data_IF_444278301084
#
_entry.id   IF_444278301084
#
_cell.length_a   1.000
_cell.length_b   1.000
_cell.length_c   1.000
_cell.angle_alpha   90.00
_cell.angle_beta   90.00
_cell.angle_gamma   90.00
#
_symmetry.space_group_name_H-M   'P 1'
#
loop_
_entity.id
_entity.type
_entity.pdbx_description
1 polymer ?
#
# COMPACT_ATOMS: atom_id res chain seq x y z
N UNK A 1 24.54 -0.49 -20.28
CA UNK A 1 23.07 -0.14 -20.02
C UNK A 1 23.31 -0.23 -18.42
N UNK A 2 22.27 0.00 -17.14
CA UNK A 2 22.23 0.32 -15.93
C UNK A 2 21.82 -1.64 -15.60
N UNK A 3 21.88 -1.70 -14.31
CA UNK A 3 21.71 -2.71 -13.64
C UNK A 3 20.07 -3.09 -13.18
N UNK A 4 19.61 -1.68 -13.13
CA UNK A 4 18.28 -1.61 -13.54
C UNK A 4 17.62 -1.40 -14.75
N UNK A 5 18.12 -1.43 -15.70
CA UNK A 5 17.52 -1.75 -17.41
C UNK A 5 17.35 -3.02 -17.39
N UNK A 6 18.85 -3.82 -16.72
CA UNK A 6 18.58 -5.27 -17.50
C UNK A 6 17.80 -5.71 -16.82
N UNK A 7 17.70 -5.84 -14.76
CA UNK A 7 16.40 -6.07 -14.11
C UNK A 7 15.16 -5.65 -14.86
N UNK A 8 14.96 -4.86 -15.57
CA UNK A 8 13.52 -4.64 -15.98
C UNK A 8 13.24 -5.46 -16.97
N UNK A 9 14.03 -6.61 -17.42
CA UNK A 9 13.78 -7.88 -18.09
C UNK A 9 13.13 -8.84 -17.75
N UNK A 10 13.40 -8.82 -16.08
CA UNK A 10 13.02 -10.00 -15.14
C UNK A 10 12.07 -9.92 -14.31
N UNK A 11 11.39 -8.41 -14.15
CA UNK A 11 10.53 -8.00 -13.30
C UNK A 11 9.68 -6.99 -13.93
N UNK A 12 8.87 -6.56 -13.43
CA UNK A 12 7.25 -6.19 -14.12
C UNK A 12 7.64 -4.53 -14.02
N UNK A 13 8.31 -3.93 -12.69
CA UNK A 13 8.39 -2.30 -13.06
C UNK A 13 9.75 -2.17 -11.92
N UNK A 14 10.01 -0.62 -11.98
CA UNK A 14 11.25 0.23 -11.64
C UNK A 14 11.03 0.11 -9.92
N UNK A 15 9.81 -0.19 -9.52
CA UNK A 15 9.78 -0.52 -8.02
C UNK A 15 10.09 -1.70 -7.18
N UNK A 16 9.70 -2.84 -8.44
CA UNK A 16 10.52 -3.76 -8.09
C UNK A 16 12.23 -4.17 -8.24
N UNK A 17 12.63 -3.99 -9.24
CA UNK A 17 13.67 -4.17 -9.40
C UNK A 17 14.76 -2.73 -8.33
N UNK A 18 14.05 -1.80 -8.05
CA UNK A 18 14.86 -1.08 -6.73
C UNK A 18 14.88 -1.80 -5.67
N UNK A 19 13.39 -2.80 -5.49
CA UNK A 19 13.29 -2.89 -3.82
C UNK A 19 14.12 -4.08 -3.92
N UNK A 20 14.25 -5.23 -5.04
CA UNK A 20 15.43 -6.46 -5.42
C UNK A 20 16.80 -5.85 -4.67
N UNK A 21 16.96 -4.88 -5.41
CA UNK A 21 18.83 -4.08 -5.31
C UNK A 21 18.37 -4.16 -3.75
N UNK A 22 17.47 -3.14 -3.07
CA UNK A 22 17.66 -2.65 -1.90
C UNK A 22 18.27 -3.26 -0.88
N UNK A 23 16.83 -4.59 -1.09
CA UNK A 23 17.23 -5.38 -0.20
C UNK A 23 18.40 -6.38 -0.32
N UNK A 24 19.18 -6.46 -1.00
CA UNK A 24 20.50 -7.30 -1.14
C UNK A 24 19.82 -8.83 -2.14
N UNK A 25 18.81 -8.80 -2.75
CA UNK A 25 17.90 -9.90 -3.86
C UNK A 25 18.00 -10.28 -4.72
N UNK A 26 19.88 -8.98 -4.84
CA UNK A 26 19.96 -9.80 -6.51
C UNK A 26 21.54 -10.11 -6.57
N UNK A 27 21.94 -11.07 -7.41
CA UNK A 27 23.78 -11.02 -7.21
C UNK A 27 23.59 -10.98 -8.74
N UNK A 28 24.71 -10.10 -9.09
CA UNK A 28 25.31 -10.33 -9.98
C UNK A 28 27.02 -10.92 -10.47
N UNK A 29 27.21 -11.98 -11.41
CA UNK A 29 28.33 -12.68 -11.29
C UNK A 29 28.61 -13.64 -9.72
N UNK A 30 27.00 -14.26 -9.17
CA UNK A 30 27.71 -14.60 -7.62
C UNK A 30 27.76 -13.63 -6.82
N UNK A 31 28.09 -12.16 -6.72
CA UNK A 31 28.11 -11.27 -5.71
C UNK A 31 26.78 -10.36 -5.43
N UNK A 32 26.21 -10.62 -3.98
CA UNK A 32 25.29 -9.69 -3.89
C UNK A 32 25.23 -7.99 -4.18
N UNK A 33 24.60 -7.43 -4.59
CA UNK A 33 24.39 -6.31 -4.75
C UNK A 33 23.31 -5.54 -4.44
N UNK A 34 23.91 -4.67 -3.38
CA UNK A 34 22.68 -3.53 -2.83
C UNK A 34 22.87 -1.84 -3.41
N UNK A 35 23.40 -1.65 -4.29
CA UNK A 35 23.63 -0.15 -4.97
C UNK A 35 22.86 -0.29 -6.29
N UNK A 36 22.31 0.64 -6.74
CA UNK A 36 21.73 0.64 -8.11
C UNK A 36 22.45 1.41 -9.23
N UNK A 37 23.62 1.81 -8.88
CA UNK A 37 24.61 2.66 -9.56
C UNK A 37 25.33 1.48 -10.16
N UNK A 38 25.59 0.35 -9.81
CA UNK A 38 26.53 -0.50 -10.28
C UNK A 38 26.33 -0.77 -11.63
N UNK A 39 27.39 -0.57 -12.65
CA UNK A 39 27.12 -0.61 -14.04
C UNK A 39 27.26 -2.33 -14.04
N UNK A 40 25.85 -2.47 -14.80
CA UNK A 40 26.40 -4.38 -15.50
C UNK A 40 26.13 -4.25 -16.86
N UNK A 41 27.54 -4.99 -17.56
CA UNK A 41 28.02 -5.71 -18.18
C UNK A 41 26.68 -6.43 -18.81
N UNK A 42 26.56 -6.34 -20.37
CA UNK A 42 26.05 -7.30 -20.51
C UNK A 42 25.88 -8.93 -20.53
N UNK A 43 27.49 -9.30 -20.47
CA UNK A 43 27.88 -10.69 -20.13
C UNK A 43 27.20 -10.99 -18.59
N UNK A 44 27.17 -10.14 -17.74
CA UNK A 44 27.16 -10.45 -16.38
C UNK A 44 25.60 -11.41 -16.04
N UNK A 45 26.16 -12.58 -15.31
CA UNK A 45 25.27 -13.08 -15.02
C UNK A 45 24.31 -12.37 -13.78
N UNK A 46 22.69 -12.43 -14.07
CA UNK A 46 21.90 -11.97 -12.66
C UNK A 46 21.40 -13.17 -12.11
N UNK A 47 21.53 -13.08 -10.81
CA UNK A 47 20.52 -14.06 -10.39
C UNK A 47 19.53 -13.62 -9.22
N UNK A 48 18.42 -13.60 -9.41
CA UNK A 48 17.22 -13.12 -8.43
C UNK A 48 16.86 -14.07 -7.17
N UNK A 49 17.61 -13.67 -5.76
CA UNK A 49 17.69 -14.51 -4.80
C UNK A 49 15.86 -14.34 -4.45
N UNK A 50 15.63 -16.11 -3.52
CA UNK A 50 14.22 -15.67 -3.09
C UNK A 50 14.45 -15.28 -1.79
N UNK A 51 12.96 -15.13 -1.43
CA UNK A 51 12.51 -14.09 -0.16
C UNK A 51 11.26 -15.01 0.48
N UNK A 52 11.09 -14.73 1.95
CA UNK A 52 9.95 -15.11 1.80
C UNK A 52 8.81 -13.95 2.80
N UNK A 53 7.59 -14.27 2.40
CA UNK A 53 7.08 -14.73 1.35
C UNK A 53 7.67 -14.58 0.37
N UNK A 54 7.53 -15.93 -0.89
CA UNK A 54 7.74 -15.56 -2.45
C UNK A 54 7.28 -14.77 -2.78
N UNK A 55 8.59 -14.11 -3.61
CA UNK A 55 8.54 -13.13 -4.54
C UNK A 55 7.47 -12.93 -5.78
N UNK A 56 7.09 -12.24 -5.94
CA UNK A 56 5.91 -11.68 -7.04
C UNK A 56 6.49 -10.98 -8.13
N UNK A 57 7.81 -11.38 -8.76
CA UNK A 57 8.33 -10.63 -10.16
C UNK A 57 7.43 -9.92 -10.65
N UNK A 58 6.10 -10.48 -11.48
CA UNK A 58 5.48 -9.87 -12.23
C UNK A 58 4.11 -9.12 -11.56
N UNK A 59 4.00 -8.96 -10.38
CA UNK A 59 3.00 -7.79 -9.79
C UNK A 59 3.22 -7.00 -10.37
N UNK A 60 2.05 -6.27 -9.96
CA UNK A 60 1.85 -4.82 -10.26
C UNK A 60 2.45 -4.04 -9.59
N UNK A 61 2.92 -2.55 -9.16
CA UNK A 61 3.51 -1.33 -8.96
C UNK A 61 3.43 -1.43 -7.72
N UNK A 62 1.46 -1.24 -7.32
CA UNK A 62 1.35 -1.25 -5.95
C UNK A 62 1.27 -2.23 -4.80
N UNK A 63 1.69 -3.38 -5.36
CA UNK A 63 2.18 -4.28 -4.97
C UNK A 63 3.47 -4.35 -3.86
N UNK A 64 4.69 -3.94 -4.73
CA UNK A 64 5.71 -3.64 -4.11
C UNK A 64 6.06 -2.18 -3.46
N UNK A 65 5.07 -1.62 -3.38
CA UNK A 65 5.07 -0.17 -2.51
C UNK A 65 4.28 -0.88 -1.38
N UNK A 66 3.27 -1.57 -1.20
CA UNK A 66 2.60 -2.42 -0.09
C UNK A 66 4.32 -3.11 0.38
N UNK A 67 4.75 -3.89 -0.19
CA UNK A 67 5.80 -4.59 0.14
C UNK A 67 6.63 -3.79 0.81
N UNK A 68 7.68 -2.79 0.26
CA UNK A 68 8.03 -1.76 0.98
C UNK A 68 7.78 -1.47 2.57
N UNK A 69 6.54 -0.88 2.27
CA UNK A 69 5.54 -0.61 3.65
C UNK A 69 5.54 -1.55 4.74
N UNK A 70 5.21 -2.76 4.02
CA UNK A 70 5.26 -3.73 4.71
C UNK A 70 6.60 -4.32 5.81
N UNK A 71 7.82 -4.47 5.24
CA UNK A 71 8.82 -4.23 5.57
C UNK A 71 9.21 -3.38 6.50
N UNK A 72 9.09 -2.46 6.31
CA UNK A 72 9.43 -1.29 7.59
C UNK A 72 8.03 -1.14 8.64
N UNK A 73 7.01 -1.72 8.64
CA UNK A 73 6.33 -1.44 9.33
C UNK A 73 5.23 -2.87 9.49
N UNK A 74 5.61 -3.55 9.17
CA UNK A 74 4.41 -5.04 9.26
C UNK A 74 2.69 -4.36 9.42
N UNK A 75 2.35 -3.93 8.62
CA UNK A 75 1.19 -3.57 8.74
C UNK A 75 0.02 -5.09 8.38
N UNK A 76 0.62 -5.81 8.01
CA UNK A 76 -0.18 -7.10 7.91
C UNK A 76 0.48 -7.85 8.89
N UNK A 77 -0.24 -9.80 9.26
CA UNK A 77 0.35 -10.48 10.11
C UNK A 77 -0.53 -11.54 9.87
N UNK A 78 0.48 -12.93 9.95
CA UNK A 78 -0.61 -14.27 9.46
C UNK A 78 -2.06 -14.25 10.55
N UNK A 79 -3.21 -14.44 9.46
CA UNK A 79 -4.40 -14.95 9.94
C UNK A 79 -5.22 -13.18 10.03
N UNK A 80 -4.33 -12.15 9.66
CA UNK A 80 -5.34 -10.66 10.08
C UNK A 80 -6.40 -10.75 9.25
N UNK A 81 -7.62 -10.18 9.28
CA UNK A 81 -8.59 -9.93 8.32
C UNK A 81 -7.91 -8.56 7.74
N UNK A 82 -8.05 -7.77 6.31
CA UNK A 82 -8.09 -7.07 5.67
C UNK A 82 -8.55 -6.25 4.98
N UNK A 83 -9.36 -5.05 5.55
CA UNK A 83 -10.19 -4.25 4.82
C UNK A 83 -9.50 -3.38 3.89
N UNK A 84 -9.61 -3.37 2.79
CA UNK A 84 -8.73 -2.89 1.51
C UNK A 84 -9.73 -2.36 0.51
N UNK A 85 -9.90 -0.83 0.46
CA UNK A 85 -11.10 0.12 -0.16
C UNK A 85 -9.81 0.80 -0.91
N UNK A 86 -10.25 0.17 -2.72
CA UNK A 86 -9.23 0.62 -4.10
C UNK A 86 -9.78 1.12 -4.87
N UNK A 87 -9.67 2.04 -6.13
CA UNK A 87 -9.78 2.50 -6.97
C UNK A 87 -10.47 1.30 -8.40
N UNK A 88 -8.98 1.02 -8.07
CA UNK A 88 -9.46 -0.58 -9.62
C UNK A 88 -8.41 -1.78 -9.07
N UNK A 89 -8.55 -2.68 -9.07
CA UNK A 89 -7.75 -4.16 -9.07
C UNK A 89 -6.01 -3.80 -8.59
N UNK A 90 -5.97 -3.78 -7.24
CA UNK A 90 -4.38 -3.19 -6.94
C UNK A 90 -3.52 -4.82 -6.93
N UNK A 91 -2.20 -4.09 -6.24
CA UNK A 91 -1.28 -5.21 -5.74
C UNK A 91 -1.37 -5.13 -4.03
N UNK A 92 -2.18 -4.54 -3.75
CA UNK A 92 -2.11 -4.54 -1.95
C UNK A 92 -2.68 -5.90 -1.46
N UNK A 93 -4.19 -6.46 -2.13
CA UNK A 93 -4.58 -7.77 -1.84
C UNK A 93 -3.63 -9.14 -2.22
N UNK A 94 -2.62 -8.93 -3.48
CA UNK A 94 -1.70 -10.03 -3.71
C UNK A 94 -0.78 -10.21 -2.15
N UNK A 95 -0.23 -8.68 -1.98
CA UNK A 95 0.11 -8.62 -0.41
C UNK A 95 0.13 -9.50 0.90
N UNK A 96 -1.35 -9.00 0.81
CA UNK A 96 -2.07 -9.43 1.98
C UNK A 96 -2.36 -11.13 1.93
N UNK A 97 -2.17 -11.57 1.13
CA UNK A 97 -2.69 -13.04 0.51
C UNK A 97 -0.93 -13.49 0.85
N UNK A 98 0.09 -13.00 0.81
CA UNK A 98 1.31 -13.66 0.80
C UNK A 98 1.72 -14.33 1.98
N UNK A 99 1.14 -12.94 3.13
CA UNK A 99 1.26 -13.26 4.56
C UNK A 99 -0.05 -14.32 4.90
N UNK A 100 -0.84 -15.02 4.45
CA UNK A 100 -2.12 -15.69 4.56
C UNK A 100 -2.73 -14.90 5.35
N UNK A 101 -2.78 -13.71 5.50
CA UNK A 101 -4.00 -12.84 5.31
C UNK A 101 -5.22 -13.11 4.92
N UNK A 102 -6.35 -12.57 5.34
CA UNK A 102 -7.61 -12.55 4.52
C UNK A 102 -8.16 -11.08 3.93
N UNK A 103 -8.14 -11.11 2.77
CA UNK A 103 -8.43 -9.48 2.54
C UNK A 103 -9.71 -9.73 1.66
N UNK A 104 -10.55 -8.34 2.75
CA UNK A 104 -11.85 -8.20 2.52
C UNK A 104 -11.91 -6.55 0.84
N UNK A 105 -12.19 -6.68 -0.18
CA UNK A 105 -11.77 -5.89 -1.34
C UNK A 105 -13.38 -4.95 -1.36
N UNK A 106 -13.30 -3.78 -1.19
CA UNK A 106 -14.05 -3.06 -1.68
C UNK A 106 -13.92 -2.15 -2.94
N UNK A 107 -13.90 -1.89 -4.09
CA UNK A 107 -13.87 -1.05 -5.11
C UNK A 107 -14.41 0.20 -5.28
N UNK A 108 -14.08 1.22 -5.32
CA UNK A 108 -14.46 2.87 -5.40
C UNK A 108 -15.93 2.71 -5.94
N UNK A 109 -16.05 1.56 -7.03
CA UNK A 109 -17.17 1.52 -7.91
C UNK A 109 -18.49 1.07 -6.97
N UNK A 110 -17.98 -0.01 -5.85
CA UNK A 110 -18.80 -0.37 -4.58
C UNK A 110 -18.95 0.33 -3.37
N UNK A 111 -18.05 0.95 -3.43
CA UNK A 111 -17.67 2.32 -2.19
C UNK A 111 -18.78 3.24 -2.78
N UNK A 112 -19.05 4.20 -3.78
CA UNK A 112 -19.52 5.07 -4.02
C UNK A 112 -20.82 4.97 -4.67
N UNK A 113 -21.46 3.80 -5.22
CA UNK A 113 -22.44 3.31 -5.50
C UNK A 113 -22.85 4.13 -6.93
N UNK A 114 -22.86 3.67 -8.09
CA UNK A 114 -22.51 4.16 -9.17
C UNK A 114 -24.48 5.18 -9.97
N UNK A 115 -24.99 5.40 -8.59
CA UNK A 115 -26.49 6.03 -9.21
C UNK A 115 -26.76 7.77 -8.55
N UNK A 116 -25.72 8.41 -8.32
CA UNK A 116 -25.41 10.04 -7.39
C UNK A 116 -23.64 10.14 -7.98
N UNK A 117 -23.52 10.51 -8.64
CA UNK A 117 -22.04 11.19 -9.39
C UNK A 117 -22.84 12.62 -9.41
N UNK A 118 -23.50 13.13 -8.31
CA UNK A 118 -23.40 14.65 -8.11
C UNK A 118 -23.80 14.89 -6.48
N UNK A 119 -22.48 15.17 -6.75
CA UNK A 119 -22.54 15.95 -5.22
C UNK A 119 -21.94 15.56 -3.68
N UNK A 120 -22.27 14.48 -3.83
CA UNK A 120 -21.76 13.49 -2.38
C UNK A 120 -21.05 11.96 -2.40
N UNK A 121 -19.51 12.32 -2.14
CA UNK A 121 -18.95 10.96 -2.08
C UNK A 121 -19.28 9.99 -1.24
N UNK A 122 -18.94 8.47 -1.44
CA UNK A 122 -19.38 7.68 0.03
C UNK A 122 -20.45 7.58 0.70
N UNK A 123 -20.94 6.11 0.00
CA UNK A 123 -22.43 5.69 -0.11
C UNK A 123 -22.61 4.39 1.01
N UNK A 124 -21.68 3.47 1.53
CA UNK A 124 -21.56 2.58 2.65
C UNK A 124 -21.69 3.00 4.00
N UNK A 125 -23.12 2.19 4.09
CA UNK A 125 -22.62 2.09 5.94
C UNK A 125 -22.19 2.14 6.73
N UNK A 126 -21.63 2.12 8.11
CA UNK A 126 -21.07 0.84 8.63
C UNK A 126 -21.82 -0.23 8.90
N UNK A 127 -23.13 -0.63 8.56
CA UNK A 127 -23.94 -1.94 8.59
C UNK A 127 -23.49 -2.57 7.55
N UNK A 128 -23.28 -1.97 5.88
CA UNK A 128 -23.07 -2.69 4.90
C UNK A 128 -21.33 -2.82 4.89
N UNK A 129 -20.51 -1.93 5.14
CA UNK A 129 -19.02 -2.59 5.34
C UNK A 129 -19.25 -4.12 6.41
N UNK A 130 -19.50 -3.92 7.78
CA UNK A 130 -19.49 -4.96 8.24
C UNK A 130 -20.43 -6.47 7.61
N UNK A 131 -21.45 -6.21 7.12
CA UNK A 131 -22.17 -7.01 6.06
C UNK A 131 -20.90 -7.66 5.53
N UNK A 132 -20.13 -7.09 4.99
CA UNK A 132 -18.70 -7.68 4.25
C UNK A 132 -17.87 -8.26 4.57
N UNK A 133 -17.16 -7.60 5.93
CA UNK A 133 -15.92 -8.20 6.48
C UNK A 133 -16.44 -9.05 7.60
N UNK A 134 -17.77 -9.41 7.81
CA UNK A 134 -18.66 -10.36 8.92
C UNK A 134 -18.07 -10.24 10.13
N UNK A 135 -16.94 -8.60 10.04
CA UNK A 135 -16.83 -8.40 11.75
C UNK A 135 -16.04 -7.69 11.55
N UNK A 136 -15.19 -7.05 12.66
CA UNK A 136 -13.85 -5.70 12.90
C UNK A 136 -13.24 -6.11 11.97
N UNK A 137 -12.08 -5.79 11.45
CA UNK A 137 -10.86 -5.83 10.81
C UNK A 137 -9.49 -5.50 11.81
N UNK A 138 -8.58 -6.60 11.03
CA UNK A 138 -7.35 -5.88 12.16
C UNK A 138 -6.19 -5.12 11.68
N UNK A 139 -6.07 -4.72 9.84
CA UNK A 139 -6.19 -3.53 9.25
C UNK A 139 -6.97 -2.70 7.95
N UNK A 140 -6.88 -1.30 8.22
CA UNK A 140 -7.63 -1.05 6.81
C UNK A 140 -6.57 -0.70 6.01
N UNK A 141 -6.56 -0.75 4.69
CA UNK A 141 -5.82 -0.34 3.80
C UNK A 141 -7.01 0.98 2.94
N UNK A 142 -6.96 2.11 2.89
CA UNK A 142 -7.93 3.08 1.89
C UNK A 142 -6.67 3.56 0.98
N UNK A 143 -6.91 3.23 -0.47
CA UNK A 143 -6.56 3.63 -2.01
C UNK A 143 -7.06 4.00 -2.71
N UNK A 144 -7.60 5.64 -2.47
CA UNK A 144 -8.35 6.60 -2.90
C UNK A 144 -7.54 7.26 -4.18
N UNK A 145 -7.37 8.05 -5.02
CA UNK A 145 -6.71 8.77 -5.82
C UNK A 145 -8.31 9.59 -5.59
N UNK A 146 -8.20 10.60 -4.68
CA UNK A 146 -8.91 11.63 -4.32
C UNK A 146 -8.58 12.30 -3.69
N UNK A 147 -9.18 14.13 -3.29
CA UNK A 147 -8.34 14.98 -2.43
C UNK A 147 -8.10 14.49 -1.44
N UNK A 148 -7.28 14.66 -0.30
CA UNK A 148 -7.32 14.63 1.34
C UNK A 148 -7.85 14.58 2.13
N UNK A 149 -9.42 15.51 1.89
CA UNK A 149 -9.99 16.05 2.44
C UNK A 149 -11.47 14.96 2.95
N UNK A 150 -11.57 14.47 1.34
CA UNK A 150 -12.23 13.17 0.55
C UNK A 150 -11.65 12.25 1.27
N UNK A 151 -10.47 12.13 1.16
CA UNK A 151 -9.88 10.42 2.14
C UNK A 151 -10.07 10.04 3.62
N UNK A 152 -10.32 12.10 4.33
CA UNK A 152 -10.50 11.81 5.72
C UNK A 152 -12.00 11.43 5.83
N UNK A 153 -12.50 11.91 5.19
CA UNK A 153 -14.75 11.70 5.03
C UNK A 153 -14.59 10.38 4.81
N UNK A 154 -13.78 9.59 4.16
CA UNK A 154 -14.00 7.98 3.61
C UNK A 154 -13.35 7.41 4.87
N UNK A 155 -12.42 7.88 5.91
CA UNK A 155 -11.49 7.16 6.58
C UNK A 155 -12.77 7.47 7.86
N UNK A 156 -13.27 8.26 7.91
CA UNK A 156 -13.93 8.55 9.14
C UNK A 156 -15.19 7.72 9.14
N UNK A 157 -16.11 6.94 8.16
CA UNK A 157 -16.82 6.06 8.09
C UNK A 157 -16.18 4.85 7.92
N UNK A 158 -15.29 4.82 7.55
CA UNK A 158 -14.73 2.85 7.47
C UNK A 158 -13.63 2.83 9.11
N UNK A 159 -13.65 3.41 9.92
CA UNK A 159 -13.13 3.57 11.14
C UNK A 159 -13.71 2.61 11.89
N UNK A 160 -14.78 2.69 12.16
CA UNK A 160 -15.80 1.85 13.05
C UNK A 160 -15.60 0.37 12.50
N UNK A 161 -14.83 0.19 11.49
CA UNK A 161 -14.92 -1.56 10.79
C UNK A 161 -13.32 -2.40 11.31
N UNK A 162 -12.40 -1.15 11.93
CA UNK A 162 -10.91 -1.47 12.54
C UNK A 162 -11.01 -1.75 13.49
N UNK A 163 -10.32 -2.90 13.96
CA UNK A 163 -10.46 -3.42 15.69
C UNK A 163 -9.86 -1.82 16.15
N UNK A 164 -10.37 -2.03 17.56
CA UNK A 164 -9.21 -1.12 18.29
C UNK A 164 -7.83 -1.83 18.31
N UNK A 165 -6.55 -0.48 17.67
CA UNK A 165 -5.35 -1.25 18.02
C UNK A 165 -4.98 -1.30 16.43
N UNK A 166 -5.75 -1.33 15.87
CA UNK A 166 -5.84 -1.81 14.37
C UNK A 166 -4.73 -0.97 13.38
N UNK A 167 -4.66 -1.49 12.46
CA UNK A 167 -3.88 -0.69 11.94
C UNK A 167 -4.09 -0.32 10.41
N UNK A 168 -3.42 1.29 9.75
CA UNK A 168 -4.63 1.92 8.93
C UNK A 168 -3.05 1.97 7.77
N UNK A 169 -3.33 1.59 6.91
CA UNK A 169 -2.74 2.35 5.79
C UNK A 169 -3.94 3.40 5.05
N UNK A 170 -3.25 4.89 4.46
CA UNK A 170 -4.44 5.62 4.10
C UNK A 170 -3.14 6.24 2.84
N UNK A 171 -3.43 5.81 1.65
CA UNK A 171 -3.06 7.05 0.36
C UNK A 171 -3.87 8.49 0.82
N UNK A 172 -2.93 9.77 0.40
CA UNK A 172 -3.02 10.58 0.64
C UNK A 172 -2.57 11.41 -0.92
N UNK A 173 -3.36 11.65 -2.11
CA UNK A 173 -3.12 11.94 -3.37
C UNK A 173 -2.11 13.18 -3.42
N UNK A 174 -1.52 13.17 -4.53
CA UNK A 174 -0.86 14.60 -4.64
C UNK A 174 -1.26 15.60 -5.17
N UNK A 175 -2.69 15.13 -5.78
CA UNK A 175 -3.54 16.09 -6.78
C UNK A 175 -3.60 17.88 -5.82
N UNK A 176 -2.50 18.90 -6.55
CA UNK A 176 -2.71 20.11 -5.65
C UNK A 176 -1.76 20.70 -4.71
N UNK A 177 -1.27 19.14 -4.36
CA UNK A 177 -0.27 19.23 -2.92
C UNK A 177 0.81 18.67 -3.28
N UNK A 178 1.86 19.00 -2.13
CA UNK A 178 3.40 18.67 -2.07
C UNK A 178 3.35 17.89 -0.95
N UNK A 179 4.16 16.46 -1.04
CA UNK A 179 4.41 15.32 -0.01
C UNK A 179 4.25 15.82 1.35
N UNK A 180 5.11 17.10 1.83
CA UNK A 180 5.41 17.91 3.00
C UNK A 180 3.94 18.39 3.63
N UNK A 181 3.28 18.82 2.65
CA UNK A 181 2.11 19.69 3.17
C UNK A 181 0.86 18.51 3.49
N UNK A 182 0.94 17.21 2.58
CA UNK A 182 0.10 16.25 3.19
C UNK A 182 0.03 15.82 3.86
N UNK A 183 1.80 15.00 4.50
CA UNK A 183 2.33 14.73 5.75
C UNK A 183 2.04 15.71 6.93
N UNK A 184 1.94 17.13 7.07
CA UNK A 184 1.72 17.83 7.76
C UNK A 184 0.23 17.85 7.94
N UNK A 185 -0.65 17.55 6.90
CA UNK A 185 -2.25 17.44 7.30
C UNK A 185 -2.66 15.76 7.60
N UNK A 186 -1.94 14.72 7.12
CA UNK A 186 -1.89 13.35 8.21
C UNK A 186 -1.88 13.30 9.64
N UNK A 187 -1.11 14.55 10.25
CA UNK A 187 -0.72 14.89 11.40
C UNK A 187 -1.11 15.36 12.26
N UNK A 188 -1.80 15.95 11.28
CA UNK A 188 -3.19 17.14 12.21
C UNK A 188 -4.61 16.26 12.20
N UNK A 189 -5.35 15.91 10.86
CA UNK A 189 -6.05 15.53 10.59
C UNK A 189 -6.59 13.63 11.42
N UNK A 190 -5.38 12.74 11.76
CA UNK A 190 -5.43 11.49 11.50
C UNK A 190 -5.55 11.69 13.35
N UNK A 191 -5.17 12.30 14.19
CA UNK A 191 -5.30 11.89 15.38
C UNK A 191 -6.46 12.66 15.83
N UNK A 192 -7.11 13.29 15.22
CA UNK A 192 -8.82 14.01 15.42
C UNK A 192 -9.64 12.68 15.48
N UNK A 193 -9.18 11.69 14.66
CA UNK A 193 -9.94 10.58 14.36
C UNK A 193 -9.69 9.38 15.12
N UNK A 194 -8.82 9.79 15.89
CA UNK A 194 -8.40 8.48 16.98
C UNK A 194 -6.90 7.35 16.50
N UNK A 195 -6.59 7.84 15.26
CA UNK A 195 -5.01 7.26 14.86
C UNK A 195 -4.21 8.03 14.59
N UNK A 196 -2.90 7.10 15.30
CA UNK A 196 -1.69 7.61 15.97
C UNK A 196 -0.82 7.36 14.59
N UNK A 197 -0.38 8.88 14.07
CA UNK A 197 0.67 8.60 12.94
C UNK A 197 1.68 7.88 13.40
N UNK A 198 2.17 7.08 12.87
CA UNK A 198 4.01 6.31 13.18
C UNK A 198 4.68 6.48 11.70
N UNK A 199 3.99 6.58 10.86
CA UNK A 199 5.25 6.67 9.70
C UNK A 199 4.19 7.26 8.59
N UNK A 200 4.78 7.89 7.66
CA UNK A 200 4.98 8.59 6.04
C UNK A 200 6.03 8.22 5.26
N UNK A 201 5.06 7.82 4.12
CA UNK A 201 5.88 6.68 2.61
C UNK A 201 5.59 7.95 1.57
N UNK A 202 6.87 8.78 1.36
CA UNK A 202 6.58 9.41 0.02
C UNK A 202 6.80 8.89 -0.92
N UNK A 203 5.86 8.84 -2.00
CA UNK A 203 5.42 8.83 -3.47
C UNK A 203 5.84 9.50 -4.43
N UNK A 204 5.56 9.30 -5.25
CA UNK A 204 5.77 10.19 -6.68
C UNK A 204 4.68 10.96 -6.82
N UNK A 205 2.82 10.12 -6.76
CA UNK A 205 1.68 10.39 -7.01
C UNK A 205 1.32 10.97 -5.44
N UNK A 206 1.95 10.65 -4.27
CA UNK A 206 1.23 11.75 -2.66
C UNK A 206 2.21 10.37 -2.32
N UNK A 207 1.31 10.48 -0.63
CA UNK A 207 2.25 9.99 0.57
C UNK A 207 0.99 8.65 0.67
N UNK A 208 1.95 7.35 1.26
CA UNK A 208 1.09 6.72 2.36
C UNK A 208 1.54 7.16 3.60
N UNK A 209 0.40 6.82 4.31
CA UNK A 209 0.67 7.52 5.84
C UNK A 209 0.25 6.10 6.68
N UNK A 210 1.13 5.28 7.54
CA UNK A 210 0.62 4.70 8.41
C UNK A 210 0.81 5.21 9.67
N UNK A 211 -0.11 4.60 10.36
CA UNK A 211 -0.83 4.51 11.94
C UNK A 211 -1.60 3.24 12.54
N UNK A 212 -1.81 3.50 13.92
CA UNK A 212 -2.84 3.14 14.71
C UNK A 212 -3.86 3.14 15.35
N UNK A 213 -4.72 2.55 15.37
CA UNK A 213 -6.30 2.92 15.71
C UNK A 213 -5.91 3.30 17.44
N UNK A 214 -6.23 4.16 18.19
CA UNK A 214 -5.64 4.31 19.34
C UNK A 214 -6.76 3.96 20.53
N UNK A 215 -8.18 3.90 19.81
CA UNK A 215 -9.02 2.86 20.83
C UNK A 215 -10.31 2.24 20.08
#
# INVERSE_FOLDING_TARGET
>A
MSLKERLLAHVSCEAAARYLIENGLVKVNGHVITDYTIPADGLDTIEILNADPPLRLNAPESYWRARVMQERVGFVSFGDSVLHVEIRDGGFPLLVRDYRAEPYVITAKQFLNTKRIEGNPLTLTPGEIQAVTKARVDALVLELELDAFKVFQALERLLPALKSRGKLVVFLSGLGRDNKSLDEMARRFLPEMFVDVREVFPFKEGVYVYGKRTN
#
